data_IF_167465193239
#
_entry.id   IF_167465193239
#
_cell.length_a   1.000
_cell.length_b   1.000
_cell.length_c   1.000
_cell.angle_alpha   90.00
_cell.angle_beta   90.00
_cell.angle_gamma   90.00
#
_symmetry.space_group_name_H-M   'P 1'
#
loop_
_entity.id
_entity.type
_entity.pdbx_description
1 polymer ?
#
# COMPACT_ATOMS: atom_id res chain seq x y z
N UNK A 1 -16.58 14.79 14.48
CA UNK A 1 -16.13 13.06 14.79
C UNK A 1 -15.44 12.57 14.14
N UNK A 2 -14.47 12.36 13.81
CA UNK A 2 -13.57 11.99 12.97
C UNK A 2 -13.69 10.14 12.96
N UNK A 3 -14.06 9.59 11.97
CA UNK A 3 -13.97 8.25 11.61
C UNK A 3 -12.77 8.07 10.46
N UNK A 4 -11.88 7.62 10.24
CA UNK A 4 -11.26 7.58 8.68
C UNK A 4 -10.42 6.50 8.68
N UNK A 5 -10.44 5.92 7.68
CA UNK A 5 -10.16 4.81 7.01
C UNK A 5 -8.43 5.03 5.88
N UNK A 6 -7.24 4.02 6.21
CA UNK A 6 -6.66 3.82 5.60
C UNK A 6 -6.62 2.18 4.62
N UNK A 7 -6.88 2.00 3.36
CA UNK A 7 -7.00 1.18 2.75
C UNK A 7 -5.74 1.00 1.69
N UNK A 8 -5.09 -0.51 2.29
CA UNK A 8 -3.82 -0.26 2.27
C UNK A 8 -3.72 -1.74 1.00
N UNK A 9 -2.32 -1.82 0.40
CA UNK A 9 -2.32 -3.28 -0.25
C UNK A 9 -0.81 -3.39 -0.22
N UNK A 10 -0.28 -5.03 -0.21
CA UNK A 10 0.79 -5.63 -0.05
C UNK A 10 1.73 -5.06 -1.68
N UNK A 11 2.85 -4.27 -0.79
CA UNK A 11 3.89 -3.38 -1.39
C UNK A 11 2.91 -2.41 -1.93
N UNK A 12 2.42 -1.42 -1.49
CA UNK A 12 1.95 -0.52 -1.75
C UNK A 12 2.52 0.13 -0.47
N UNK A 13 3.62 0.60 0.07
CA UNK A 13 4.55 1.43 0.84
C UNK A 13 3.52 1.14 2.06
N UNK A 14 2.90 0.36 2.80
CA UNK A 14 1.76 0.57 3.89
C UNK A 14 2.67 0.90 4.93
N UNK A 15 3.64 0.60 5.42
CA UNK A 15 4.28 1.74 6.61
C UNK A 15 5.21 2.61 6.28
N UNK A 16 5.26 3.53 5.55
CA UNK A 16 5.50 4.69 5.44
C UNK A 16 4.48 5.52 5.68
N UNK A 17 2.81 4.97 4.99
CA UNK A 17 1.69 5.51 5.38
C UNK A 17 1.31 5.15 6.59
N UNK A 18 1.59 4.17 7.11
CA UNK A 18 1.18 3.77 8.77
C UNK A 18 1.88 4.53 9.99
N UNK A 19 3.53 5.06 8.90
CA UNK A 19 3.91 5.82 10.36
C UNK A 19 3.59 7.04 10.35
N UNK A 20 3.25 8.12 9.13
CA UNK A 20 2.74 9.57 9.29
C UNK A 20 1.16 9.15 10.06
N UNK A 21 0.52 8.15 9.75
CA UNK A 21 -0.83 8.18 10.06
C UNK A 21 -1.24 7.96 11.82
N UNK A 22 0.06 7.21 12.14
CA UNK A 22 0.03 7.47 13.71
C UNK A 22 0.87 8.18 14.17
N UNK A 23 1.27 8.98 13.89
CA UNK A 23 2.13 10.29 14.58
C UNK A 23 0.79 11.12 14.16
N UNK A 24 0.01 11.70 13.54
CA UNK A 24 -1.07 12.53 13.12
C UNK A 24 -1.90 11.56 14.55
N UNK A 25 -2.25 10.48 14.71
CA UNK A 25 -3.07 10.21 15.45
C UNK A 25 -2.52 10.85 17.04
N UNK A 26 -1.33 10.63 17.25
CA UNK A 26 -0.58 10.81 18.74
C UNK A 26 -0.70 12.42 18.59
N UNK A 27 -0.58 13.13 17.49
CA UNK A 27 -0.18 14.62 17.51
C UNK A 27 -2.27 15.38 17.86
N UNK A 28 -2.81 14.32 17.51
CA UNK A 28 -4.38 14.57 17.58
C UNK A 28 -4.94 13.78 18.47
N UNK A 29 -4.76 13.37 19.68
CA UNK A 29 -5.12 12.60 20.74
C UNK A 29 -6.17 11.36 19.88
N UNK A 30 -5.89 11.08 18.84
CA UNK A 30 -6.85 9.86 18.10
C UNK A 30 -6.19 8.53 18.15
N UNK A 31 -7.26 8.11 18.82
CA UNK A 31 -7.32 6.04 19.05
C UNK A 31 -6.77 5.99 17.13
N UNK A 32 -6.04 4.78 16.84
CA UNK A 32 -6.00 3.98 15.95
C UNK A 32 -5.91 2.59 16.07
N UNK A 33 -6.19 1.71 15.23
CA UNK A 33 -6.41 0.08 14.93
C UNK A 33 -5.63 -0.21 13.66
N UNK A 34 -4.72 -1.41 14.04
CA UNK A 34 -4.44 -1.89 12.62
C UNK A 34 -4.69 -3.55 12.12
N UNK A 35 -5.21 -3.87 11.16
CA UNK A 35 -5.86 -4.73 10.94
C UNK A 35 -4.67 -4.97 9.38
N UNK A 36 -4.74 -6.85 9.41
CA UNK A 36 -4.40 -7.23 8.33
C UNK A 36 -5.53 -7.76 7.85
N UNK A 37 -5.91 -7.55 6.32
CA UNK A 37 -7.18 -8.42 5.55
C UNK A 37 -8.38 -7.99 5.90
N UNK A 38 -8.43 -7.03 7.47
CA UNK A 38 -9.96 -6.95 8.05
C UNK A 38 -10.58 -7.70 8.39
N UNK A 39 -10.21 -9.19 8.79
CA UNK A 39 -10.75 -10.12 8.86
C UNK A 39 -11.84 -10.10 10.19
N UNK A 40 -11.57 -9.46 10.96
CA UNK A 40 -11.75 -8.69 12.73
C UNK A 40 -11.55 -7.46 12.75
N UNK A 41 -12.60 -7.30 11.78
CA UNK A 41 -12.82 -5.22 11.85
C UNK A 41 -13.24 -5.46 13.59
N UNK A 42 -12.95 -4.35 14.01
CA UNK A 42 -13.45 -4.09 15.45
C UNK A 42 -14.41 -4.02 15.91
N UNK A 43 -14.79 -3.70 16.51
CA UNK A 43 -16.94 -3.77 16.89
C UNK A 43 -17.06 -2.47 16.61
N UNK A 44 -16.38 -1.44 17.32
CA UNK A 44 -16.51 0.52 17.11
C UNK A 44 -16.50 0.97 15.80
N UNK A 45 -16.10 -0.20 14.57
CA UNK A 45 -16.28 0.38 13.62
C UNK A 45 -17.49 0.59 12.58
N UNK A 46 -18.22 -0.41 13.66
CA UNK A 46 -19.90 -1.07 13.05
C UNK A 46 -21.11 -0.67 13.89
N UNK A 47 -20.51 -0.23 14.88
CA UNK A 47 -21.33 -0.06 16.61
C UNK A 47 -21.69 2.20 15.96
N UNK A 48 -22.99 2.43 15.80
CA UNK A 48 -22.95 3.99 16.39
C UNK A 48 -22.84 4.13 17.40
N UNK A 49 -22.17 3.60 18.49
CA UNK A 49 -22.09 3.87 19.96
C UNK A 49 -21.17 4.91 19.96
N UNK A 50 -21.71 6.46 20.32
CA UNK A 50 -20.60 7.69 20.36
C UNK A 50 -19.61 7.27 20.96
N UNK A 51 -19.35 6.04 21.60
CA UNK A 51 -17.76 5.93 22.61
C UNK A 51 -16.32 6.61 21.64
N UNK A 52 -16.44 6.05 20.56
CA UNK A 52 -15.57 5.77 19.40
C UNK A 52 -15.12 6.85 18.41
N UNK A 53 -15.79 8.15 18.59
CA UNK A 53 -15.87 8.98 17.53
C UNK A 53 -14.04 9.56 16.77
N UNK A 54 -13.23 9.23 17.51
CA UNK A 54 -12.20 9.57 17.32
C UNK A 54 -10.91 8.17 16.93
N UNK A 55 -11.78 8.20 16.02
CA UNK A 55 -10.53 6.48 15.59
C UNK A 55 -10.01 6.44 14.20
N UNK A 56 -9.16 5.92 13.93
CA UNK A 56 -8.08 5.56 12.69
C UNK A 56 -7.98 4.36 12.53
N UNK A 57 -8.75 3.56 11.50
CA UNK A 57 -8.91 2.24 10.53
C UNK A 57 -7.13 2.13 9.90
N UNK A 58 -6.17 1.67 10.06
CA UNK A 58 -5.09 1.57 8.87
C UNK A 58 -5.02 0.12 8.81
N UNK A 59 -5.94 -0.31 7.33
CA UNK A 59 -5.96 -1.91 6.87
C UNK A 59 -4.73 -2.27 5.49
N UNK A 60 -4.23 -3.47 5.93
CA UNK A 60 -2.98 -2.90 5.42
C UNK A 60 -2.78 -4.44 3.86
N UNK A 61 -3.86 -5.38 3.96
CA UNK A 61 -4.36 -5.97 2.48
C UNK A 61 -5.77 -5.76 2.44
N UNK A 62 -6.32 -4.71 2.18
CA UNK A 62 -7.48 -4.40 2.29
C UNK A 62 -8.52 -5.34 1.27
N UNK A 63 -9.55 -5.81 1.58
CA UNK A 63 -10.45 -6.64 0.79
C UNK A 63 -11.87 -5.81 1.11
N UNK A 64 -12.19 -5.01 -0.08
CA UNK A 64 -13.41 -4.42 -0.17
C UNK A 64 -14.91 -5.43 0.27
N UNK A 65 -14.34 -6.54 0.03
CA UNK A 65 -16.08 -7.19 0.86
C UNK A 65 -16.04 -7.21 2.11
N UNK A 66 -15.09 -7.09 3.24
CA UNK A 66 -14.84 -7.07 4.35
C UNK A 66 -15.21 -5.77 4.98
N UNK A 67 -14.49 -4.37 3.67
CA UNK A 67 -14.46 -3.12 4.47
C UNK A 67 -16.18 -2.59 3.71
N UNK A 68 -16.83 -3.26 3.19
CA UNK A 68 -17.78 -1.97 2.54
C UNK A 68 -19.09 -1.59 2.98
N UNK A 69 -19.05 -2.21 4.91
CA UNK A 69 -20.04 -1.79 5.51
C UNK A 69 -19.51 -0.45 6.04
N UNK A 70 -18.17 -0.13 5.83
CA UNK A 70 -17.53 0.85 6.91
C UNK A 70 -18.13 2.24 6.10
N UNK A 71 -19.03 3.04 7.07
CA UNK A 71 -19.10 4.37 6.42
C UNK A 71 -18.72 5.47 6.78
N UNK A 72 -17.40 5.33 7.03
CA UNK A 72 -16.42 6.91 7.07
C UNK A 72 -15.85 7.13 5.90
N UNK A 73 -15.22 8.02 6.07
CA UNK A 73 -13.92 8.63 5.53
C UNK A 73 -12.69 8.23 5.13
N UNK A 74 -12.24 7.37 3.57
CA UNK A 74 -11.35 6.46 3.79
C UNK A 74 -10.27 7.40 2.57
N UNK A 75 -9.57 6.70 2.35
CA UNK A 75 -8.58 6.52 0.95
C UNK A 75 -7.90 5.23 0.96
N UNK A 76 -7.27 5.14 -0.09
CA UNK A 76 -7.17 3.85 -0.48
C UNK A 76 -5.97 4.00 -1.78
N UNK A 77 -4.88 2.94 -1.28
CA UNK A 77 -3.48 2.98 -1.98
C UNK A 77 -3.17 2.10 -2.74
N UNK A 78 -3.09 2.21 -3.87
CA UNK A 78 -3.01 0.70 -4.91
C UNK A 78 -0.97 1.37 -5.26
N UNK A 79 -0.60 0.21 -6.14
CA UNK A 79 0.53 0.44 -6.76
C UNK A 79 0.47 -0.60 -8.44
N UNK A 80 1.70 0.08 -9.37
CA UNK A 80 1.29 -0.58 -10.42
C UNK A 80 1.74 -2.24 -9.94
N UNK A 81 0.36 -2.97 -10.55
CA UNK A 81 0.71 -4.85 -10.12
C UNK A 81 2.01 -5.55 -10.26
N UNK A 82 2.48 -4.93 -11.13
CA UNK A 82 4.17 -5.12 -11.88
C UNK A 82 5.02 -4.76 -11.28
N UNK A 83 5.44 -3.68 -10.45
CA UNK A 83 5.83 -2.94 -9.21
C UNK A 83 5.25 -3.93 -7.94
N UNK A 84 4.33 -4.22 -7.60
CA UNK A 84 4.06 -4.88 -6.56
C UNK A 84 4.75 -6.71 -6.48
N UNK A 85 4.53 -7.46 -7.85
CA UNK A 85 5.39 -8.29 -7.70
C UNK A 85 7.06 -7.88 -7.80
N UNK A 86 7.29 -7.24 -8.85
CA UNK A 86 9.24 -6.71 -8.29
C UNK A 86 9.45 -6.74 -6.95
N UNK A 87 8.61 -5.79 -6.62
CA UNK A 87 8.82 -5.70 -4.91
C UNK A 87 8.38 -6.62 -3.98
N UNK A 88 7.38 -7.50 -3.94
CA UNK A 88 7.28 -8.94 -3.41
C UNK A 88 8.10 -10.10 -3.63
N UNK A 89 8.75 -10.04 -4.80
CA UNK A 89 10.38 -10.84 -4.99
C UNK A 89 11.37 -11.14 -4.11
N UNK A 90 11.92 -9.52 -4.15
CA UNK A 90 13.08 -9.38 -3.56
C UNK A 90 12.90 -8.80 -2.30
N UNK A 91 11.28 -8.63 -1.44
CA UNK A 91 10.86 -8.66 -0.22
C UNK A 91 10.96 -10.68 0.71
N UNK A 92 10.23 -10.92 0.09
CA UNK A 92 10.43 -12.50 0.07
C UNK A 92 11.62 -12.93 0.24
N UNK A 93 11.85 -13.22 -0.39
CA UNK A 93 13.91 -13.10 -0.83
C UNK A 93 14.60 -12.88 0.45
N UNK A 94 14.58 -11.90 0.23
CA UNK A 94 15.75 -10.91 1.25
C UNK A 94 15.01 -10.60 2.57
N UNK A 95 13.91 -10.45 2.67
CA UNK A 95 13.59 -9.88 4.43
C UNK A 95 12.30 -10.22 4.70
N UNK A 96 10.92 -10.50 4.13
CA UNK A 96 9.89 -10.92 4.97
C UNK A 96 9.77 -11.84 5.52
N UNK A 97 10.27 -12.07 6.85
CA UNK A 97 8.75 -12.89 7.48
C UNK A 97 9.54 -13.87 8.42
N UNK A 98 10.58 -14.12 8.71
CA UNK A 98 11.05 -15.10 9.78
C UNK A 98 9.77 -15.47 10.89
N UNK A 99 9.31 -14.49 11.07
CA UNK A 99 8.44 -15.02 12.55
C UNK A 99 6.75 -15.69 11.57
N UNK A 100 7.19 -15.41 10.68
CA UNK A 100 5.41 -17.08 10.23
C UNK A 100 6.06 -18.17 9.15
N UNK A 101 5.73 -19.02 9.49
CA UNK A 101 6.09 -20.73 9.15
C UNK A 101 6.23 -20.23 7.53
N UNK A 102 4.51 -20.09 6.76
CA UNK A 102 4.66 -19.73 5.77
C UNK A 102 5.49 -18.63 4.58
N UNK A 103 6.02 -17.90 5.13
CA UNK A 103 7.35 -17.22 4.59
C UNK A 103 8.56 -17.85 4.73
N UNK A 104 8.96 -18.54 5.86
CA UNK A 104 9.87 -19.04 5.67
C UNK A 104 10.48 -20.61 4.51
N UNK A 105 8.66 -21.27 4.57
CA UNK A 105 9.10 -22.69 3.17
C UNK A 105 9.05 -21.46 2.21
N UNK A 106 8.27 -20.55 1.81
CA UNK A 106 8.64 -19.39 0.68
C UNK A 106 9.43 -18.99 -0.29
N UNK A 107 10.34 -18.47 0.96
CA UNK A 107 11.56 -17.86 1.17
C UNK A 107 12.74 -18.97 0.46
N UNK A 108 12.81 -20.31 1.44
CA UNK A 108 13.21 -21.40 1.07
C UNK A 108 12.77 -21.74 -0.63
N UNK A 109 12.13 -22.11 -0.82
CA UNK A 109 11.67 -22.14 -2.13
C UNK A 109 12.03 -21.18 -3.36
N UNK A 110 12.13 -19.81 -2.99
CA UNK A 110 12.23 -19.09 -3.91
C UNK A 110 14.50 -18.78 -3.85
N UNK A 111 14.86 -19.39 -2.95
CA UNK A 111 16.18 -19.22 -2.98
C UNK A 111 16.66 -20.30 -3.81
N UNK A 112 15.98 -21.36 -3.57
CA UNK A 112 16.44 -22.31 -5.38
C UNK A 112 15.66 -22.55 -6.35
N UNK A 113 15.36 -21.35 -6.77
CA UNK A 113 14.46 -20.60 -8.23
C UNK A 113 16.06 -19.64 -8.27
N UNK A 114 16.11 -19.71 -9.74
CA UNK A 114 16.74 -18.51 -10.46
C UNK A 114 15.89 -17.49 -10.49
N UNK A 115 16.24 -15.82 -10.68
CA UNK A 115 15.50 -15.18 -11.10
C UNK A 115 14.19 -15.06 -11.97
N UNK A 116 14.55 -16.15 -13.06
CA UNK A 116 13.43 -15.59 -13.61
C UNK A 116 12.20 -16.60 -13.46
N UNK A 117 12.52 -18.03 -13.40
CA UNK A 117 11.44 -18.59 -12.09
C UNK A 117 10.84 -18.33 -11.39
N UNK A 118 11.74 -17.37 -9.87
CA UNK A 118 11.00 -16.76 -8.70
C UNK A 118 10.58 -15.57 -8.94
N UNK A 119 10.58 -14.65 -10.04
CA UNK A 119 9.34 -13.77 -10.63
C UNK A 119 8.18 -14.38 -11.01
N UNK A 120 8.33 -15.36 -11.52
CA UNK A 120 7.03 -16.42 -12.16
C UNK A 120 6.04 -16.55 -10.80
N UNK A 121 7.30 -17.27 -9.54
CA UNK A 121 6.44 -18.10 -8.22
C UNK A 121 5.98 -16.50 -7.68
N UNK A 122 6.54 -15.39 -7.65
CA UNK A 122 6.13 -14.24 -7.39
C UNK A 122 4.80 -14.00 -7.81
N UNK A 123 4.54 -13.96 -8.69
CA UNK A 123 3.83 -13.51 -9.52
C UNK A 123 2.19 -14.54 -9.06
N UNK A 124 2.40 -15.99 -8.94
CA UNK A 124 1.59 -16.79 -8.37
C UNK A 124 1.20 -16.40 -6.68
N UNK A 125 1.88 -15.95 -6.20
CA UNK A 125 2.06 -15.50 -4.68
C UNK A 125 1.30 -14.52 -4.22
N UNK A 126 1.62 -13.83 -5.42
CA UNK A 126 0.60 -12.48 -5.10
C UNK A 126 -0.45 -11.97 -5.95
N UNK A 127 -1.23 -13.14 -6.57
CA UNK A 127 -2.18 -13.33 -7.06
C UNK A 127 -3.83 -12.63 -5.97
N UNK A 128 -3.36 -13.49 -4.93
CA UNK A 128 -4.33 -13.24 -3.64
C UNK A 128 -4.70 -11.06 -3.56
N UNK A 129 -3.64 -10.51 -3.42
CA UNK A 129 -3.45 -9.29 -3.16
C UNK A 129 -3.97 -8.39 -4.52
N UNK A 130 -3.92 -8.78 -5.82
CA UNK A 130 -3.59 -8.03 -7.04
C UNK A 130 -5.21 -8.33 -7.18
N UNK A 131 -5.78 -9.40 -6.67
CA UNK A 131 -7.41 -10.03 -6.68
C UNK A 131 -8.10 -8.63 -5.83
N UNK A 132 -7.53 -8.30 -4.34
CA UNK A 132 -8.30 -7.31 -3.77
C UNK A 132 -8.17 -6.23 -4.47
N UNK A 133 -7.02 -5.70 -5.02
CA UNK A 133 -6.82 -4.50 -5.82
C UNK A 133 -7.75 -4.65 -6.94
N UNK A 134 -7.91 -5.74 -7.83
CA UNK A 134 -8.86 -6.10 -8.91
C UNK A 134 -10.58 -5.85 -8.41
N UNK A 135 -10.52 -6.28 -7.00
CA UNK A 135 -12.29 -6.67 -6.78
C UNK A 135 -12.73 -5.16 -5.80
N UNK A 136 -12.01 -3.97 -6.11
CA UNK A 136 -12.05 -3.26 -5.07
C UNK A 136 -13.10 -2.11 -6.14
N UNK A 137 -13.93 -1.54 -5.45
CA UNK A 137 -15.23 -0.62 -5.99
C UNK A 137 -14.53 1.01 -6.25
N UNK A 138 -14.21 1.43 -7.31
CA UNK A 138 -13.42 2.42 -7.17
C UNK A 138 -14.30 3.74 -7.61
N UNK A 139 -15.67 3.45 -7.23
CA UNK A 139 -16.66 4.91 -7.43
C UNK A 139 -17.59 4.89 -5.64
N UNK A 140 -17.17 4.36 -5.27
CA UNK A 140 -17.08 5.01 -3.86
C UNK A 140 -16.57 6.30 -3.42
N UNK A 141 -17.71 7.11 -3.24
CA UNK A 141 -17.36 8.78 -3.09
C UNK A 141 -16.76 8.79 -2.04
N UNK A 142 -16.76 8.16 -0.69
CA UNK A 142 -16.37 8.32 0.52
C UNK A 142 -14.69 8.15 1.00
N UNK A 143 -13.99 6.91 -0.25
CA UNK A 143 -12.91 6.78 -0.50
C UNK A 143 -11.95 7.59 -1.76
N UNK A 144 -10.97 7.88 -1.33
CA UNK A 144 -9.86 8.92 -2.23
C UNK A 144 -9.15 7.69 -2.75
N UNK A 145 -9.22 7.56 -3.76
CA UNK A 145 -8.59 6.99 -4.78
C UNK A 145 -6.71 6.99 -5.04
N UNK A 146 -6.08 6.76 -4.72
CA UNK A 146 -4.66 7.15 -4.50
C UNK A 146 -3.80 6.02 -5.25
N UNK A 147 -2.67 6.59 -6.17
CA UNK A 147 -1.16 5.75 -6.79
C UNK A 147 -0.15 6.03 -5.71
N UNK A 148 0.39 5.01 -5.31
CA UNK A 148 1.55 4.76 -4.58
C UNK A 148 2.49 5.80 -5.72
N UNK A 149 2.39 5.71 -6.99
CA UNK A 149 3.58 6.60 -7.95
C UNK A 149 3.54 8.03 -7.23
N UNK A 150 2.39 8.53 -7.80
CA UNK A 150 2.04 9.75 -7.19
C UNK A 150 2.82 10.12 -6.03
N UNK A 151 2.15 9.72 -5.09
CA UNK A 151 2.34 9.29 -3.09
C UNK A 151 3.98 9.76 -3.38
N UNK A 152 4.89 8.93 -4.06
CA UNK A 152 6.00 9.47 -3.55
C UNK A 152 6.94 10.38 -4.83
N UNK A 153 6.37 11.23 -5.75
CA UNK A 153 6.57 11.72 -6.86
C UNK A 153 6.18 13.27 -6.06
N UNK A 154 5.11 13.69 -5.48
CA UNK A 154 4.60 14.16 -5.09
C UNK A 154 3.92 14.90 -3.62
N UNK A 155 4.47 14.32 -2.25
CA UNK A 155 4.19 13.44 -1.33
C UNK A 155 3.23 14.70 -0.36
N UNK A 156 3.94 15.87 -0.53
CA UNK A 156 3.55 16.81 -0.18
C UNK A 156 1.71 17.53 -0.50
N UNK A 157 2.05 17.48 -1.89
CA UNK A 157 0.30 17.96 -2.71
C UNK A 157 -0.63 16.15 -2.04
N UNK A 158 0.04 15.29 -2.27
CA UNK A 158 -0.80 14.24 -2.37
C UNK A 158 -1.43 13.86 -0.51
N UNK A 159 -0.45 13.86 0.14
CA UNK A 159 -1.11 13.84 1.42
C UNK A 159 -1.91 15.05 2.15
N UNK A 160 -1.60 16.28 1.62
CA UNK A 160 -2.47 17.39 1.52
C UNK A 160 -4.03 17.32 1.16
N UNK A 161 -4.12 16.48 -0.11
CA UNK A 161 -5.35 15.84 -0.42
C UNK A 161 -6.02 14.91 0.60
N UNK A 162 -5.09 13.80 0.74
CA UNK A 162 -5.58 13.04 1.26
C UNK A 162 -6.22 13.55 2.78
N UNK A 163 -5.36 14.19 3.43
CA UNK A 163 -5.62 14.95 4.75
C UNK A 163 -6.56 15.64 4.75
N UNK A 164 -6.95 16.07 3.48
CA UNK A 164 -8.14 17.76 3.30
C UNK A 164 -9.32 16.86 3.49
N UNK A 165 -9.31 15.90 2.32
CA UNK A 165 -10.52 14.59 1.90
C UNK A 165 -10.61 13.82 3.50
N UNK A 166 -10.33 13.53 4.41
CA UNK A 166 -10.34 13.13 5.59
C UNK A 166 -10.95 14.28 6.69
N UNK A 167 -10.90 15.33 6.05
CA UNK A 167 -11.08 16.54 7.12
C UNK A 167 -10.02 17.03 8.49
N UNK A 168 -8.94 16.41 8.25
CA UNK A 168 -8.01 16.98 9.00
C UNK A 168 -7.27 18.12 8.94
N UNK A 169 -6.98 18.16 7.49
CA UNK A 169 -6.51 19.48 7.23
C UNK A 169 -7.39 20.55 6.46
N UNK A 170 -7.49 21.47 6.82
CA UNK A 170 -6.36 22.27 8.05
C UNK A 170 -7.28 22.96 9.24
N UNK A 171 -8.22 21.86 9.50
CA UNK A 171 -8.83 21.83 10.56
C UNK A 171 -8.24 21.51 11.83
N UNK A 172 -7.79 19.87 12.15
CA UNK A 172 -7.01 19.75 13.17
C UNK A 172 -5.30 19.80 13.34
N UNK A 173 -4.81 19.78 11.69
CA UNK A 173 -4.01 19.88 11.64
C UNK A 173 -3.11 20.96 10.35
N UNK A 174 -2.23 22.21 10.59
CA UNK A 174 -1.91 22.42 9.99
C UNK A 174 -0.66 21.84 8.77
N UNK A 175 -0.89 23.35 7.54
CA UNK A 175 0.00 22.46 6.52
C UNK A 175 1.30 22.50 6.95
N UNK A 176 1.83 23.17 7.36
CA UNK A 176 3.23 23.28 8.08
C UNK A 176 3.78 22.22 8.86
N UNK A 177 2.99 21.79 9.86
CA UNK A 177 3.17 20.59 10.76
C UNK A 177 3.28 19.10 9.94
N UNK A 178 2.07 19.32 8.91
CA UNK A 178 2.19 18.01 7.64
C UNK A 178 3.19 17.84 6.85
N UNK A 179 3.71 19.24 6.67
CA UNK A 179 5.10 19.43 6.27
C UNK A 179 6.60 18.47 6.91
N UNK A 180 6.06 19.16 7.67
CA UNK A 180 7.17 18.63 8.88
C UNK A 180 7.64 17.48 8.80
N UNK A 181 6.17 16.55 9.42
CA UNK A 181 5.89 15.06 9.15
C UNK A 181 6.45 14.52 7.77
N UNK A 182 5.96 15.02 6.88
CA UNK A 182 6.44 14.22 5.67
C UNK A 182 7.15 14.24 5.14
N UNK A 183 8.38 15.15 5.61
CA UNK A 183 9.98 15.20 5.79
C UNK A 183 10.74 14.68 6.44
N UNK A 184 9.85 14.38 7.78
CA UNK A 184 10.31 13.35 8.95
C UNK A 184 10.34 11.67 8.51
N UNK A 185 9.29 11.68 7.45
CA UNK A 185 9.09 10.18 6.71
C UNK A 185 9.59 10.34 5.79
N UNK A 186 10.38 10.82 4.98
CA UNK A 186 10.85 10.75 3.52
C UNK A 186 11.55 9.81 3.34
N UNK A 187 11.76 9.37 1.75
CA UNK A 187 12.28 8.13 1.41
C UNK A 187 13.57 8.62 2.01
N UNK A 188 14.32 9.53 1.94
CA UNK A 188 15.90 9.50 2.26
C UNK A 188 15.81 9.25 3.74
N UNK A 189 15.26 9.80 4.25
CA UNK A 189 15.29 9.50 6.19
C UNK A 189 15.55 8.07 6.54
N UNK A 190 14.28 7.72 5.60
CA UNK A 190 14.00 6.42 6.21
C UNK A 190 14.71 5.32 5.34
N UNK A 191 15.80 5.65 4.55
CA UNK A 191 16.54 4.90 3.53
C UNK A 191 18.23 4.84 3.80
N UNK A 192 18.16 5.75 4.89
CA UNK A 192 19.77 5.71 5.91
C UNK A 192 20.57 6.66 4.70
N UNK A 193 19.53 7.59 3.98
CA UNK A 193 20.07 9.13 3.43
C UNK A 193 20.40 8.80 1.92
N UNK A 194 19.63 7.25 1.60
CA UNK A 194 19.94 7.36 -0.19
C UNK A 194 18.60 7.92 -0.88
N UNK A 195 19.42 7.93 -1.86
CA UNK A 195 18.14 8.65 -3.15
C UNK A 195 17.34 7.87 -3.64
N UNK A 196 16.57 8.54 -4.11
CA UNK A 196 15.11 7.61 -5.04
C UNK A 196 15.97 7.28 -5.67
N UNK A 197 15.71 5.83 -6.43
CA UNK A 197 16.59 4.67 -7.55
C UNK A 197 18.11 4.17 -6.82
N UNK A 198 18.41 4.89 -5.77
CA UNK A 198 19.23 4.05 -5.23
C UNK A 198 19.16 2.29 -4.30
N UNK A 199 19.72 1.25 -5.30
CA UNK A 199 18.98 0.09 -4.42
C UNK A 199 19.97 -0.58 -3.13
N UNK A 200 18.52 -0.91 -2.31
CA UNK A 200 19.37 -2.06 -1.51
C UNK A 200 18.47 -3.11 -1.16
N UNK A 201 18.23 -3.88 -1.65
CA UNK A 201 17.48 -5.15 -1.53
C UNK A 201 17.53 -5.60 -0.32
N UNK A 202 18.34 -5.29 0.57
CA UNK A 202 17.99 -6.25 2.01
C UNK A 202 16.91 -4.83 3.01
N UNK A 203 16.94 -3.70 2.39
CA UNK A 203 16.02 -2.50 3.07
C UNK A 203 14.43 -2.79 2.81
N UNK A 204 13.58 -1.79 3.54
CA UNK A 204 12.07 -1.67 3.10
C UNK A 204 12.37 -0.93 2.58
N UNK A 205 12.64 -0.04 2.14
CA UNK A 205 13.05 1.00 1.11
C UNK A 205 13.85 0.63 0.42
N UNK A 206 13.07 -0.33 -0.28
CA UNK A 206 14.54 -1.03 -1.76
C UNK A 206 15.01 -0.01 -2.86
N UNK A 207 14.29 0.99 -3.04
CA UNK A 207 14.49 1.44 -4.23
C UNK A 207 13.59 3.09 -4.28
N UNK A 208 12.44 2.70 -4.06
CA UNK A 208 11.46 4.15 -3.74
C UNK A 208 10.98 4.61 -4.90
N UNK A 209 11.34 3.84 -5.99
CA UNK A 209 10.48 4.43 -7.11
C UNK A 209 9.70 3.65 -7.68
N UNK A 210 8.78 4.20 -8.93
CA UNK A 210 7.72 3.64 -10.20
C UNK A 210 8.62 2.93 -11.07
N UNK A 211 7.69 1.96 -11.75
CA UNK A 211 8.15 1.27 -12.84
C UNK A 211 9.51 0.53 -12.77
N UNK A 212 9.64 0.02 -11.78
CA UNK A 212 10.97 -0.97 -11.52
C UNK A 212 10.81 -2.07 -12.43
N UNK A 213 9.74 -2.85 -12.34
CA UNK A 213 9.55 -3.76 -13.37
C UNK A 213 9.97 -3.84 -14.53
N UNK A 214 10.63 -2.73 -14.99
CA UNK A 214 10.74 -2.38 -16.34
C UNK A 214 12.35 -3.24 -16.33
N UNK A 215 13.19 -2.94 -15.42
CA UNK A 215 14.53 -3.76 -14.97
C UNK A 215 14.36 -5.08 -14.96
N UNK A 216 13.27 -5.55 -14.73
CA UNK A 216 13.23 -7.40 -14.10
C UNK A 216 12.45 -7.88 -14.76
N UNK A 217 11.39 -7.60 -15.11
CA UNK A 217 10.28 -8.25 -16.65
C UNK A 217 11.30 -8.36 -18.15
N UNK A 218 11.22 -9.88 -18.00
CA UNK A 218 11.33 -10.92 -19.25
C UNK A 218 10.79 -10.94 -19.90
N UNK A 219 10.23 -10.71 -21.44
CA UNK A 219 9.30 -11.03 -22.06
C UNK A 219 8.09 -12.23 -21.78
N UNK A 220 8.89 -12.91 -20.99
CA UNK A 220 8.26 -14.53 -20.56
C UNK A 220 6.94 -13.79 -19.30
N UNK A 221 7.69 -12.59 -18.78
CA UNK A 221 6.77 -12.57 -17.46
C UNK A 221 5.95 -11.76 -18.06
N UNK A 222 6.19 -10.62 -19.00
CA UNK A 222 5.16 -9.92 -19.80
C UNK A 222 3.81 -11.00 -20.33
N UNK A 223 4.22 -12.16 -21.06
CA UNK A 223 2.95 -12.97 -21.32
C UNK A 223 2.76 -13.27 -20.58
N UNK A 224 3.23 -13.93 -19.05
CA UNK A 224 2.37 -14.41 -17.55
C UNK A 224 1.94 -13.50 -17.38
N UNK A 225 1.88 -12.44 -17.03
CA UNK A 225 1.65 -10.95 -16.30
C UNK A 225 0.09 -11.06 -17.39
N UNK A 226 -0.03 -10.93 -18.32
CA UNK A 226 -0.98 -10.47 -19.21
C UNK A 226 -1.98 -11.94 -19.30
N UNK A 227 -1.74 -13.34 -19.90
CA UNK A 227 -2.64 -14.30 -19.18
C UNK A 227 -3.45 -14.26 -17.75
N UNK A 228 -2.71 -13.24 -16.55
CA UNK A 228 -3.11 -13.93 -15.45
C UNK A 228 -4.01 -12.62 -14.93
N UNK A 229 -3.75 -11.41 -15.35
CA UNK A 229 -4.11 -9.92 -14.77
C UNK A 229 -4.41 -8.75 -15.25
N UNK A 230 -4.25 -9.22 -17.07
CA UNK A 230 -4.09 -7.66 -17.68
C UNK A 230 -5.18 -6.83 -17.61
N UNK A 231 -6.82 -7.52 -16.87
CA UNK A 231 -7.69 -6.81 -17.07
C UNK A 231 -7.27 -5.48 -15.81
N UNK A 232 -6.76 -6.04 -14.75
CA UNK A 232 -6.19 -4.99 -13.66
C UNK A 232 -5.58 -4.03 -13.75
N UNK A 233 -4.89 -3.92 -15.07
CA UNK A 233 -3.73 -2.63 -15.84
C UNK A 233 -4.75 -2.01 -16.22
N UNK A 234 -5.59 -1.88 -16.75
CA UNK A 234 -7.36 -1.06 -17.24
C UNK A 234 -7.58 -0.62 -16.39
N UNK A 235 -8.35 -1.38 -15.47
CA UNK A 235 -9.53 -1.04 -14.65
C UNK A 235 -8.38 0.11 -13.53
N UNK A 236 -7.67 -0.03 -13.33
CA UNK A 236 -6.78 0.72 -12.40
C UNK A 236 -6.13 2.14 -13.18
N UNK A 237 -5.99 2.14 -14.52
CA UNK A 237 -6.08 3.09 -15.26
C UNK A 237 -4.17 3.09 -15.41
N UNK A 238 -3.59 2.03 -15.47
CA UNK A 238 -2.07 1.97 -15.84
C UNK A 238 -1.64 1.27 -16.96
N UNK A 239 -2.92 1.04 -17.50
CA UNK A 239 -2.68 0.97 -19.45
C UNK A 239 -4.11 1.64 -20.03
N UNK A 240 -4.14 1.77 -21.12
CA UNK A 240 -5.43 2.46 -21.53
C UNK A 240 -5.82 0.69 -22.71
N UNK A 241 -5.03 -0.14 -22.91
CA UNK A 241 -5.31 -1.37 -23.42
C UNK A 241 -4.93 -2.36 -23.16
N UNK A 242 -4.91 -3.74 -23.78
CA UNK A 242 -4.21 -4.55 -23.23
C UNK A 242 -2.79 -5.43 -24.19
N UNK A 243 -2.10 -4.26 -25.09
CA UNK A 243 -0.97 -3.82 -25.87
C UNK A 243 0.09 -3.44 -25.43
N UNK A 244 0.13 -3.23 -24.33
CA UNK A 244 1.49 -2.56 -23.66
C UNK A 244 2.15 -3.19 -23.34
#
# INVERSE_FOLDING_TARGET
>A
MLQAAYYGHHKCCSQYITNIIKEICATLNLSWELEDHAVELPKRFYLEDNQFKESFLICWNSDYLLVRSLECLGFHVIRDPRDIITSGYFSHLYKHGEKWPKMRVYRNYLKDLDKEEGLLAEMEFSSVYLYHIFSWNYNNPNILEKKFEDLIANPMEEFTEIFSHLQIVPNLLCKEDLRALIDKYSFKRLSDGRTQGEENVYSHYRKGMAGDWKNHFSEQHIERFKKLFNPILIKTGYETDENW
#
